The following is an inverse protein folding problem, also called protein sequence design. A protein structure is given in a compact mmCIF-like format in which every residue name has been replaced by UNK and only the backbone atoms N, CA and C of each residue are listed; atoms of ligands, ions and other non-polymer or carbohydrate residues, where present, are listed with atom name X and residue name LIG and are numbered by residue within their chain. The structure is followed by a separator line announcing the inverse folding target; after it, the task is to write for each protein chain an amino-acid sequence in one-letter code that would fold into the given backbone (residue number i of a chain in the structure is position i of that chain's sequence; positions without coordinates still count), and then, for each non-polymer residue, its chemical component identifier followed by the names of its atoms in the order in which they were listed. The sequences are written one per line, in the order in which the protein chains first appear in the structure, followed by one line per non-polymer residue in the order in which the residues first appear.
data_IF_448675541341
#
_entry.id   IF_448675541341
#
_cell.length_a   1.000
_cell.length_b   1.000
_cell.length_c   1.000
_cell.angle_alpha   90.00
_cell.angle_beta   90.00
_cell.angle_gamma   90.00
#
_symmetry.space_group_name_H-M   'P 1'
#
loop_
_entity.id
_entity.type
_entity.pdbx_description
1 polymer ?
#
# COMPACT_ATOMS: atom_id res chain seq x y z
N UNK A 1 42.42 12.32 -5.90
CA UNK A 1 41.26 13.00 -5.38
C UNK A 1 39.94 12.57 -6.44
N UNK A 2 40.07 12.19 -7.89
CA UNK A 2 38.81 12.13 -8.46
C UNK A 2 38.37 10.92 -8.05
N UNK A 3 38.66 9.79 -7.59
CA UNK A 3 37.99 8.34 -7.38
C UNK A 3 36.86 8.49 -5.86
N UNK A 4 37.26 9.58 -4.92
CA UNK A 4 36.30 9.58 -4.12
C UNK A 4 34.78 10.01 -4.35
N UNK A 5 34.80 10.63 -5.15
CA UNK A 5 33.40 11.38 -5.48
C UNK A 5 32.35 10.76 -6.71
N UNK A 6 33.17 9.50 -7.16
CA UNK A 6 32.29 8.76 -7.83
C UNK A 6 31.66 7.60 -7.08
N UNK A 7 32.12 7.13 -5.84
CA UNK A 7 32.03 6.01 -5.42
C UNK A 7 30.92 6.84 -4.73
N UNK A 8 31.16 7.58 -3.35
CA UNK A 8 30.14 8.49 -3.01
C UNK A 8 29.28 8.70 -3.55
N UNK A 9 28.64 8.86 -4.69
CA UNK A 9 27.17 9.08 -5.80
C UNK A 9 26.55 7.59 -6.01
N UNK A 10 27.21 6.57 -6.02
CA UNK A 10 26.67 5.52 -6.31
C UNK A 10 26.33 4.54 -5.77
N UNK A 11 27.08 4.82 -3.78
CA UNK A 11 26.68 4.39 -2.48
C UNK A 11 24.91 4.53 -2.71
N UNK A 12 24.19 5.73 -2.40
CA UNK A 12 22.68 5.36 -2.30
C UNK A 12 22.08 5.02 -3.67
N UNK A 13 22.67 4.93 -4.80
CA UNK A 13 21.89 4.04 -5.70
C UNK A 13 21.73 2.43 -5.45
N UNK A 14 23.04 2.34 -5.07
CA UNK A 14 23.58 0.60 -4.59
C UNK A 14 22.85 0.32 -3.74
N UNK A 15 22.34 1.13 -2.26
CA UNK A 15 21.45 0.73 -1.35
C UNK A 15 19.76 1.00 -1.55
N UNK A 16 19.77 1.82 -2.47
CA UNK A 16 18.02 1.45 -2.78
C UNK A 16 18.21 0.58 -3.64
N UNK A 17 18.89 -0.40 -4.50
CA UNK A 17 18.94 -1.53 -5.34
C UNK A 17 18.71 -2.95 -4.37
N UNK A 18 19.55 -2.26 -3.37
CA UNK A 18 19.74 -3.26 -2.46
C UNK A 18 18.32 -3.38 -1.38
N UNK A 19 17.80 -2.31 -1.19
CA UNK A 19 16.85 -2.15 -0.38
C UNK A 19 15.36 -2.50 -1.45
N UNK A 20 15.37 -2.28 -2.49
CA UNK A 20 14.29 -2.82 -3.75
C UNK A 20 14.35 -3.86 -3.77
N UNK A 21 15.50 -5.02 -3.77
CA UNK A 21 15.65 -6.39 -3.88
C UNK A 21 15.31 -6.86 -2.34
N UNK A 22 15.78 -6.80 -1.58
CA UNK A 22 15.56 -7.16 -0.12
C UNK A 22 13.64 -7.22 -0.24
N UNK A 23 13.10 -6.00 -0.67
CA UNK A 23 11.40 -5.63 -0.29
C UNK A 23 10.85 -6.72 -1.40
N UNK A 24 11.34 -6.74 -2.35
CA UNK A 24 10.73 -7.57 -3.52
C UNK A 24 10.91 -9.16 -3.33
N UNK A 25 11.93 -9.14 -2.48
CA UNK A 25 11.85 -11.00 -2.24
C UNK A 25 11.37 -10.96 -0.75
N UNK A 26 11.09 -10.18 0.33
CA UNK A 26 10.06 -10.50 1.54
C UNK A 26 8.56 -10.39 0.74
N UNK A 27 8.20 -10.13 -0.22
CA UNK A 27 7.06 -10.14 -0.31
C UNK A 27 6.88 -11.58 -1.54
N UNK A 28 8.51 -11.68 -2.31
CA UNK A 28 8.01 -12.87 -2.77
C UNK A 28 7.77 -14.22 -2.14
N UNK A 29 8.93 -14.64 -0.87
CA UNK A 29 9.32 -15.44 -0.28
C UNK A 29 8.40 -15.38 1.45
N UNK A 30 8.04 -14.48 1.54
CA UNK A 30 6.93 -13.83 2.72
C UNK A 30 6.50 -14.89 3.38
N UNK A 31 5.37 -14.66 4.72
CA UNK A 31 4.41 -15.31 5.24
C UNK A 31 3.31 -15.06 4.50
N UNK A 32 3.05 -15.55 2.84
CA UNK A 32 1.67 -15.01 1.99
C UNK A 32 0.59 -15.21 2.20
N UNK A 33 0.58 -16.68 2.84
CA UNK A 33 -1.06 -17.41 4.08
C UNK A 33 -0.96 -16.03 5.26
N UNK A 34 -0.52 -15.97 5.58
CA UNK A 34 -0.31 -14.87 7.38
C UNK A 34 -0.69 -13.57 6.91
N UNK A 35 -0.06 -13.26 6.06
CA UNK A 35 -0.91 -12.05 5.32
C UNK A 35 -2.13 -11.81 5.04
N UNK A 36 -2.14 -12.71 3.81
CA UNK A 36 -3.80 -12.92 3.63
C UNK A 36 -4.99 -13.17 4.31
N UNK A 37 -4.72 -13.59 5.18
CA UNK A 37 -5.52 -14.14 6.26
C UNK A 37 -5.62 -12.83 7.32
N UNK A 38 -4.74 -12.21 8.06
CA UNK A 38 -4.75 -10.69 8.48
C UNK A 38 -5.70 -9.61 7.72
N UNK A 39 -4.97 -9.87 6.45
CA UNK A 39 -5.80 -8.70 5.75
C UNK A 39 -7.36 -8.64 5.93
N UNK A 40 -7.83 -10.25 5.31
CA UNK A 40 -8.85 -10.75 4.96
C UNK A 40 -10.11 -10.93 6.39
N UNK A 41 -9.25 -10.96 7.88
CA UNK A 41 -10.10 -10.77 8.97
C UNK A 41 -10.58 -9.24 9.05
N UNK A 42 -9.47 -8.37 8.76
CA UNK A 42 -9.24 -7.05 8.71
C UNK A 42 -10.58 -6.22 7.80
N UNK A 43 -10.36 -6.85 6.49
CA UNK A 43 -11.53 -6.49 6.19
C UNK A 43 -12.98 -7.02 5.86
N UNK A 44 -13.13 -7.88 6.83
CA UNK A 44 -14.25 -8.31 7.51
C UNK A 44 -14.93 -7.75 8.35
N UNK A 45 -14.13 -6.99 9.35
CA UNK A 45 -14.14 -5.91 10.13
C UNK A 45 -14.53 -4.94 9.71
N UNK A 46 -13.97 -4.39 8.68
CA UNK A 46 -13.96 -2.63 7.95
C UNK A 46 -15.18 -3.02 7.40
N UNK A 47 -15.53 -4.55 6.61
CA UNK A 47 -17.17 -4.24 5.96
C UNK A 47 -18.17 -3.96 6.86
N UNK A 48 -18.37 -4.79 8.28
CA UNK A 48 -19.11 -4.68 9.30
C UNK A 48 -19.41 -2.69 9.06
N UNK A 49 -18.46 -2.04 8.98
CA UNK A 49 -18.94 -0.46 9.59
C UNK A 49 -20.12 -0.21 8.08
N UNK A 50 -19.94 -0.47 7.45
CA UNK A 50 -21.68 -0.20 6.70
C UNK A 50 -20.66 0.76 5.37
N UNK A 51 -21.34 1.69 5.65
CA UNK A 51 -21.33 3.08 4.71
C UNK A 51 -19.68 4.15 5.35
N UNK A 52 -19.21 3.50 6.10
CA UNK A 52 -17.82 3.78 6.91
C UNK A 52 -16.76 3.16 6.07
N UNK A 53 -17.06 2.02 5.46
CA UNK A 53 -16.01 0.90 5.29
C UNK A 53 -15.35 1.58 4.16
N UNK A 54 -15.95 2.10 3.31
CA UNK A 54 -14.93 2.56 2.02
C UNK A 54 -13.74 3.81 2.41
N UNK A 55 -14.51 4.36 3.40
CA UNK A 55 -13.54 5.59 3.83
C UNK A 55 -12.37 5.13 4.61
N UNK A 56 -12.85 4.32 5.62
CA UNK A 56 -11.16 3.62 6.28
C UNK A 56 -10.19 3.18 4.99
N UNK A 57 -10.99 2.64 4.24
CA UNK A 57 -9.69 1.50 3.13
C UNK A 57 -9.08 3.20 2.14
N UNK A 58 -9.47 3.95 1.88
CA UNK A 58 -9.41 5.01 1.66
C UNK A 58 -8.44 6.03 2.49
N UNK A 59 -8.16 5.43 4.04
CA UNK A 59 -7.85 6.72 5.05
C UNK A 59 -6.66 5.50 5.54
N UNK A 60 -6.74 4.22 4.72
CA UNK A 60 -5.57 3.54 5.25
C UNK A 60 -4.19 3.36 3.61
N UNK A 61 -4.65 4.53 3.20
CA UNK A 61 -3.29 4.79 1.81
C UNK A 61 -2.65 5.78 2.40
N UNK A 62 -2.98 6.48 3.53
CA UNK A 62 -2.19 7.56 4.24
C UNK A 62 -0.98 6.53 4.72
N UNK A 63 -0.98 5.93 5.77
CA UNK A 63 0.24 5.50 6.25
C UNK A 63 0.73 3.98 4.96
N UNK A 64 0.09 3.55 4.39
CA UNK A 64 0.72 2.75 3.46
C UNK A 64 1.67 3.56 2.67
N UNK A 65 1.21 4.60 1.78
CA UNK A 65 2.24 5.63 1.24
C UNK A 65 3.43 6.17 1.85
N UNK A 66 2.83 6.38 2.78
CA UNK A 66 4.29 6.70 4.06
C UNK A 66 5.17 6.15 4.19
N UNK A 67 4.51 4.73 5.00
CA UNK A 67 5.84 3.64 5.03
C UNK A 67 6.25 2.83 3.50
N UNK A 68 5.94 3.29 2.15
CA UNK A 68 6.29 3.20 1.16
C UNK A 68 6.20 1.53 0.92
N UNK A 69 5.01 1.41 1.28
CA UNK A 69 4.38 -0.32 1.59
C UNK A 69 3.09 -0.29 0.17
N UNK A 70 3.25 -1.68 -0.29
CA UNK A 70 2.86 -1.76 -2.03
C UNK A 70 0.94 -1.92 -1.33
N UNK A 71 0.19 -0.53 -2.29
CA UNK A 71 -1.38 -0.69 -2.09
C UNK A 71 -2.63 -1.49 -2.90
N UNK A 72 -1.63 -2.52 -3.57
CA UNK A 72 -2.02 -3.23 -4.10
C UNK A 72 -2.89 -4.43 -3.49
N UNK A 73 -2.53 -4.89 -2.40
CA UNK A 73 -3.60 -5.69 -1.42
C UNK A 73 -4.39 -4.59 -0.74
N UNK A 74 -4.81 -3.37 -0.39
CA UNK A 74 -5.44 -3.13 0.17
C UNK A 74 -6.50 -2.33 -0.74
N UNK A 75 -6.08 -2.10 -1.93
CA UNK A 75 -7.05 -1.98 -3.37
C UNK A 75 -7.99 -2.77 -3.98
N UNK A 76 -7.73 -4.56 -3.76
CA UNK A 76 -8.20 -6.05 -3.94
C UNK A 76 -8.79 -5.93 -3.09
N UNK A 77 -8.48 -6.26 -2.10
CA UNK A 77 -9.17 -6.58 -0.52
C UNK A 77 -10.55 -5.75 -0.83
N UNK A 78 -10.14 -4.38 -0.77
CA UNK A 78 -11.40 -3.52 -0.27
C UNK A 78 -12.22 -3.39 -1.33
N UNK A 79 -11.80 -3.33 -2.88
CA UNK A 79 -12.74 -4.28 -4.09
C UNK A 79 -13.41 -5.30 -3.94
N UNK A 80 -13.19 -6.34 -3.04
CA UNK A 80 -13.46 -7.66 -2.74
C UNK A 80 -14.47 -7.40 -1.44
N UNK A 81 -14.48 -6.55 -0.78
CA UNK A 81 -15.52 -6.17 0.43
C UNK A 81 -16.42 -5.83 -0.01
N UNK A 82 -16.32 -4.37 -0.70
CA UNK A 82 -17.25 -3.79 -1.36
C UNK A 82 -17.83 -3.58 -2.40
N UNK A 83 -17.48 -4.46 -3.29
CA UNK A 83 -17.60 -4.30 -4.92
C UNK A 83 -18.79 -4.89 -5.26
N UNK A 84 -19.57 -6.14 -4.51
CA UNK A 84 -20.33 -7.07 -4.45
C UNK A 84 -21.95 -5.91 -5.03
N UNK A 85 -21.73 -4.91 -4.73
CA UNK A 85 -22.83 -3.78 -5.66
C UNK A 85 -22.00 -2.56 -6.14
N UNK A 86 -23.04 -2.01 -7.05
CA UNK A 86 -22.44 -1.02 -7.77
C UNK A 86 -22.02 0.36 -6.91
N UNK A 87 -23.23 0.64 -5.99
CA UNK A 87 -22.75 2.15 -5.09
C UNK A 87 -21.48 1.41 -4.11
N UNK A 88 -21.03 0.13 -3.66
CA UNK A 88 -20.23 -0.04 -3.13
C UNK A 88 -19.25 0.22 -3.44
N UNK A 89 -19.17 -0.59 -5.18
CA UNK A 89 -17.80 -0.57 -6.02
C UNK A 89 -17.24 1.18 -6.23
N UNK A 90 -18.14 1.99 -6.14
CA UNK A 90 -17.90 3.57 -6.14
C UNK A 90 -17.70 4.27 -5.51
N UNK A 91 -18.26 4.02 -4.39
CA UNK A 91 -17.37 4.62 -2.84
C UNK A 91 -16.69 4.23 -2.60
N UNK A 92 -16.07 3.12 -2.50
CA UNK A 92 -14.26 2.14 -2.32
C UNK A 92 -13.54 2.78 -3.13
N UNK A 93 -14.12 3.08 -4.74
CA UNK A 93 -12.83 3.67 -6.15
C UNK A 93 -12.61 4.94 -5.72
N UNK A 94 -13.78 5.44 -5.24
CA UNK A 94 -13.60 7.47 -5.30
C UNK A 94 -12.74 7.24 -3.67
N UNK A 95 -13.67 6.75 -2.53
CA UNK A 95 -12.10 6.67 -1.26
C UNK A 95 -10.84 6.46 -1.93
N UNK A 96 -10.44 4.95 -2.65
CA UNK A 96 -9.30 4.68 -2.54
C UNK A 96 -8.25 5.82 -4.10
N UNK A 97 -9.26 6.00 -4.40
CA UNK A 97 -8.48 6.99 -5.49
C UNK A 97 -8.33 8.80 -4.77
N UNK A 98 -8.93 8.92 -3.99
CA UNK A 98 -8.85 10.25 -3.15
C UNK A 98 -7.56 10.20 -2.14
N UNK A 99 -7.49 9.05 -1.47
CA UNK A 99 -6.96 8.40 -0.30
C UNK A 99 -5.59 8.11 -0.98
N UNK A 100 -5.17 7.39 -1.81
CA UNK A 100 -4.01 7.38 -2.54
C UNK A 100 -3.07 8.76 -3.13
N UNK A 101 -3.75 9.55 -3.82
CA UNK A 101 -3.89 10.32 -3.75
C UNK A 101 -2.72 11.38 -2.57
N UNK A 102 -3.75 11.27 -1.79
CA UNK A 102 -3.34 12.14 -0.69
C UNK A 102 -1.76 11.49 0.18
N UNK A 103 -2.36 10.35 0.49
CA UNK A 103 -0.92 9.58 0.66
C UNK A 103 0.47 9.48 -0.37
N UNK A 104 0.21 9.80 -1.00
CA UNK A 104 1.39 9.84 -2.41
C UNK A 104 1.84 11.23 -1.87
N UNK A 105 1.32 12.48 -1.86
CA UNK A 105 1.33 13.80 -1.99
C UNK A 105 1.85 13.78 -0.24
N UNK A 106 1.80 13.52 0.43
CA UNK A 106 2.13 13.26 2.17
C UNK A 106 3.33 12.18 1.75
N UNK A 107 4.13 11.89 1.25
CA UNK A 107 4.92 10.97 0.89
C UNK A 107 6.21 11.74 0.49
N UNK A 108 5.92 13.09 -0.42
CA UNK A 108 6.91 13.86 -0.78
C UNK A 108 6.79 14.93 -1.03
N UNK A 109 5.98 15.71 0.49
CA UNK A 109 5.45 16.94 1.09
C UNK A 109 6.53 17.04 1.82
#
# INVERSE_FOLDING_TARGET
MMIRSFLGRRLPAVLAVIAALAAAAFFAFGPREEFGRWLAVFFERVRELGPWGPVVVGALFLPVCLLFLPGSPVTLFGGFAFGKTLPGFLAVAACVSIGSTLGASLAFL
#
